data_IF_957764159116
#
_entry.id   IF_957764159116
#
_cell.length_a   1.000
_cell.length_b   1.000
_cell.length_c   1.000
_cell.angle_alpha   90.00
_cell.angle_beta   90.00
_cell.angle_gamma   90.00
#
_symmetry.space_group_name_H-M   'P 1'
#
loop_
_entity.id
_entity.type
_entity.pdbx_description
1 polymer ?
#
# COMPACT_ATOMS: atom_id res chain seq x y z
N UNK A 1 32.21 -31.77 46.23
CA UNK A 1 32.76 -32.62 45.02
C UNK A 1 31.14 -33.15 44.78
N UNK A 2 30.82 -32.99 42.65
CA UNK A 2 29.85 -33.58 42.62
C UNK A 2 28.97 -32.60 42.45
N UNK A 3 28.56 -31.34 41.16
CA UNK A 3 28.03 -31.55 39.84
C UNK A 3 27.11 -32.56 39.43
N UNK A 4 25.78 -31.79 39.23
CA UNK A 4 25.16 -32.31 37.96
C UNK A 4 24.16 -32.88 37.93
N UNK A 5 22.40 -32.26 37.48
CA UNK A 5 21.93 -33.15 37.04
C UNK A 5 20.19 -32.78 36.85
N UNK A 6 20.49 -31.90 35.80
CA UNK A 6 18.67 -31.15 35.49
C UNK A 6 18.06 -32.12 35.15
N UNK A 7 16.76 -32.57 34.94
CA UNK A 7 15.77 -32.87 33.72
C UNK A 7 14.27 -32.50 34.45
N UNK A 8 14.08 -31.18 33.55
CA UNK A 8 12.37 -31.34 33.09
C UNK A 8 12.37 -30.52 32.14
N UNK A 9 11.56 -31.62 31.58
CA UNK A 9 11.14 -31.51 29.81
C UNK A 9 9.90 -30.44 30.10
N UNK A 10 9.51 -29.23 29.50
CA UNK A 10 8.82 -28.61 29.48
C UNK A 10 8.53 -28.25 27.76
N UNK A 11 7.73 -28.95 27.30
CA UNK A 11 6.63 -28.69 26.62
C UNK A 11 6.99 -27.68 25.07
N UNK A 12 7.23 -27.96 24.19
CA UNK A 12 6.77 -26.32 23.04
C UNK A 12 5.76 -26.29 22.86
N UNK A 13 5.32 -24.92 23.41
CA UNK A 13 4.05 -24.80 23.19
C UNK A 13 4.23 -23.74 21.94
N UNK A 14 4.09 -23.43 20.14
CA UNK A 14 4.03 -22.32 19.59
C UNK A 14 2.91 -21.54 19.90
N UNK A 15 3.39 -20.56 20.61
CA UNK A 15 2.90 -18.87 20.79
C UNK A 15 3.65 -18.09 19.56
N UNK A 16 2.25 -18.09 18.60
CA UNK A 16 2.19 -16.75 17.58
C UNK A 16 2.64 -15.79 18.47
N UNK A 17 3.73 -15.13 18.68
CA UNK A 17 3.90 -13.41 18.84
C UNK A 17 3.37 -12.65 17.99
N UNK A 18 2.05 -12.19 18.37
CA UNK A 18 1.53 -11.11 17.57
C UNK A 18 2.32 -10.08 18.28
N UNK A 19 3.01 -9.73 17.49
CA UNK A 19 3.92 -7.93 18.08
C UNK A 19 3.16 -7.03 17.90
N UNK A 20 1.89 -7.34 19.20
CA UNK A 20 1.38 -5.38 19.39
C UNK A 20 2.53 -4.80 20.11
N UNK A 21 3.97 -4.38 19.83
CA UNK A 21 4.99 -3.39 20.16
C UNK A 21 4.60 -1.66 20.37
N UNK A 22 3.68 -1.48 21.12
CA UNK A 22 3.31 0.26 21.14
C UNK A 22 4.11 0.49 22.00
N UNK A 23 5.51 1.15 21.32
CA UNK A 23 6.61 1.71 21.57
C UNK A 23 6.21 2.81 22.41
N UNK A 24 6.88 2.84 24.00
CA UNK A 24 6.39 4.12 24.80
C UNK A 24 7.71 4.87 24.53
N UNK A 25 7.91 6.13 23.97
CA UNK A 25 9.17 6.64 24.03
C UNK A 25 9.33 7.79 24.86
N UNK A 26 10.17 7.54 25.90
CA UNK A 26 9.91 8.81 26.79
C UNK A 26 11.57 9.57 26.69
N UNK A 27 11.46 10.73 25.87
CA UNK A 27 11.90 11.47 26.22
C UNK A 27 11.62 12.98 25.55
N UNK A 28 11.35 13.59 26.62
CA UNK A 28 11.52 15.26 27.13
C UNK A 28 10.33 16.06 26.87
N UNK A 29 9.56 16.39 27.57
CA UNK A 29 8.72 17.89 27.19
C UNK A 29 8.04 18.39 26.64
N UNK A 30 7.04 18.30 26.06
CA UNK A 30 5.54 19.11 26.06
C UNK A 30 4.22 18.41 25.73
N UNK A 31 3.09 18.74 26.40
CA UNK A 31 2.23 17.62 26.60
C UNK A 31 1.29 17.34 25.10
N UNK A 32 1.07 15.91 25.16
CA UNK A 32 -0.75 15.56 24.60
C UNK A 32 -0.28 14.11 24.83
N UNK A 33 -1.22 13.19 25.23
CA UNK A 33 -1.40 11.55 25.18
C UNK A 33 -1.24 11.40 23.71
N UNK A 34 0.41 10.26 23.60
CA UNK A 34 0.74 9.82 22.73
C UNK A 34 -0.38 8.51 22.47
N UNK A 35 -1.18 8.67 21.51
CA UNK A 35 -1.88 7.47 20.77
C UNK A 35 -1.50 6.87 19.73
N UNK A 36 -1.00 5.99 20.43
CA UNK A 36 -1.05 5.08 19.31
C UNK A 36 -0.85 4.84 18.17
N UNK A 37 0.44 5.33 18.02
CA UNK A 37 0.62 5.43 15.99
C UNK A 37 1.07 4.29 15.67
N UNK A 38 0.16 3.26 14.82
CA UNK A 38 1.28 1.68 14.50
C UNK A 38 1.95 1.97 13.15
N UNK A 39 3.27 1.15 13.40
CA UNK A 39 3.94 0.82 12.78
C UNK A 39 3.34 1.38 11.17
N UNK A 40 4.27 2.04 10.30
CA UNK A 40 3.76 2.15 9.18
C UNK A 40 2.78 3.02 8.72
N UNK A 41 1.71 3.55 9.78
CA UNK A 41 0.33 4.71 9.64
C UNK A 41 1.18 6.01 9.50
N UNK A 42 0.11 6.43 8.63
CA UNK A 42 0.50 8.13 8.68
C UNK A 42 0.04 8.67 9.48
N UNK A 43 0.96 9.67 9.92
CA UNK A 43 0.70 10.47 11.00
C UNK A 43 -0.41 12.04 11.23
N UNK A 44 -1.25 11.97 11.72
CA UNK A 44 -2.32 12.99 12.24
C UNK A 44 -1.39 14.21 13.32
N UNK A 45 -1.19 15.30 12.70
CA UNK A 45 -1.23 16.24 13.49
C UNK A 45 -2.23 16.63 14.97
N UNK A 46 -2.26 17.19 15.71
CA UNK A 46 -3.14 18.04 16.79
C UNK A 46 -4.18 18.66 16.34
N UNK A 47 -4.27 19.09 14.94
CA UNK A 47 -5.49 19.71 13.98
C UNK A 47 -6.19 19.00 13.51
N UNK A 48 -5.81 17.39 13.58
CA UNK A 48 -6.78 16.17 13.51
C UNK A 48 -6.27 16.23 11.74
N UNK A 49 -5.59 16.88 10.99
CA UNK A 49 -4.94 16.60 9.84
C UNK A 49 -3.75 15.93 9.39
N UNK A 50 -3.59 14.99 8.23
CA UNK A 50 -2.48 14.23 8.13
C UNK A 50 -1.49 15.31 7.95
N UNK A 51 -0.11 14.84 8.89
CA UNK A 51 1.09 15.37 8.92
C UNK A 51 1.76 15.49 7.89
N UNK A 52 2.50 16.69 7.18
CA UNK A 52 3.64 16.27 5.86
C UNK A 52 4.55 16.45 6.47
N UNK A 53 5.04 15.23 4.93
CA UNK A 53 6.83 15.13 4.93
C UNK A 53 7.65 16.55 5.04
N UNK A 54 8.72 16.63 5.68
CA UNK A 54 9.31 17.93 5.22
C UNK A 54 10.82 17.58 5.68
N UNK A 55 11.60 18.33 5.36
CA UNK A 55 13.53 18.00 5.36
C UNK A 55 14.20 18.80 5.97
N UNK A 56 14.66 18.28 6.94
CA UNK A 56 15.08 19.37 8.07
C UNK A 56 16.33 20.13 7.03
N UNK A 57 16.39 21.47 7.76
CA UNK A 57 17.22 22.48 7.41
C UNK A 57 18.19 22.77 8.67
N UNK A 58 18.43 22.34 9.70
CA UNK A 58 19.33 22.15 10.90
C UNK A 58 20.62 22.08 10.57
N UNK A 59 21.85 22.69 11.35
CA UNK A 59 22.73 22.09 11.29
C UNK A 59 23.13 21.08 11.64
N UNK A 60 22.49 20.83 12.91
CA UNK A 60 22.35 19.41 13.80
C UNK A 60 22.07 18.04 13.15
N UNK A 61 20.82 17.90 12.02
CA UNK A 61 20.14 17.39 11.83
C UNK A 61 20.11 17.77 10.15
N UNK A 62 20.58 17.61 9.56
CA UNK A 62 20.87 18.13 8.15
C UNK A 62 20.09 16.97 7.14
N UNK A 63 19.27 17.05 6.48
CA UNK A 63 18.50 16.69 5.35
C UNK A 63 17.57 15.80 5.90
N UNK A 64 17.30 15.77 7.38
CA UNK A 64 16.74 14.69 7.85
C UNK A 64 15.32 14.72 7.94
N UNK A 65 14.46 13.75 7.76
CA UNK A 65 12.84 13.92 7.44
C UNK A 65 12.06 14.31 8.38
N UNK A 66 11.30 14.77 8.63
CA UNK A 66 10.28 14.35 9.86
C UNK A 66 9.07 14.95 8.95
N UNK A 67 8.35 14.85 10.00
CA UNK A 67 5.99 14.86 9.73
C UNK A 67 6.31 16.21 10.93
N UNK A 68 5.88 17.03 10.04
CA UNK A 68 4.74 18.35 10.60
C UNK A 68 3.27 18.77 10.30
N UNK A 69 2.74 19.77 11.29
CA UNK A 69 1.48 20.31 10.83
C UNK A 69 1.87 21.11 9.29
N UNK A 70 0.54 21.17 8.58
CA UNK A 70 0.59 21.33 7.40
C UNK A 70 0.71 23.22 7.10
N UNK A 71 -0.29 23.58 8.46
CA UNK A 71 -0.33 24.54 8.44
C UNK A 71 0.77 25.72 9.20
N UNK A 72 1.95 24.66 9.60
CA UNK A 72 3.21 25.36 10.60
C UNK A 72 3.59 26.59 9.47
N UNK A 73 3.49 26.63 8.07
CA UNK A 73 4.04 27.99 7.85
C UNK A 73 2.95 29.16 7.40
N UNK A 74 1.28 28.91 8.38
CA UNK A 74 0.47 29.88 8.02
C UNK A 74 0.66 30.71 9.90
N UNK A 75 0.36 31.84 9.11
CA UNK A 75 0.80 33.03 10.69
C UNK A 75 -0.01 32.64 11.96
N UNK A 76 -1.42 31.60 11.85
CA UNK A 76 -2.38 31.59 12.72
C UNK A 76 -2.71 30.35 12.61
N UNK A 77 -2.95 29.43 13.50
CA UNK A 77 -3.57 28.47 13.27
C UNK A 77 -2.94 26.75 13.58
N UNK A 78 -1.70 26.83 13.95
CA UNK A 78 -0.94 26.24 13.92
C UNK A 78 -0.35 25.20 14.63
N UNK A 79 -0.34 24.02 14.84
CA UNK A 79 0.01 23.05 15.85
C UNK A 79 1.37 22.74 15.68
N UNK A 80 2.49 22.59 17.05
CA UNK A 80 3.94 21.98 17.09
C UNK A 80 4.42 20.51 17.08
N UNK A 81 3.26 20.24 15.98
CA UNK A 81 2.98 18.48 15.91
C UNK A 81 4.33 18.67 15.18
N UNK A 82 5.66 17.25 16.09
CA UNK A 82 6.38 16.85 15.56
C UNK A 82 6.87 15.73 15.30
N UNK A 83 7.42 14.69 14.53
CA UNK A 83 7.55 13.61 14.32
C UNK A 83 8.97 13.34 13.78
N UNK A 84 10.22 12.63 14.41
CA UNK A 84 11.38 11.86 12.58
C UNK A 84 10.12 10.84 12.20
N UNK A 85 10.64 10.68 10.70
CA UNK A 85 10.08 10.04 9.65
C UNK A 85 10.72 8.08 10.01
N UNK A 86 11.99 8.23 10.64
CA UNK A 86 12.73 7.24 10.89
C UNK A 86 12.07 6.51 12.11
N UNK A 87 11.45 7.58 12.57
CA UNK A 87 10.85 7.18 14.13
C UNK A 87 9.47 6.20 14.14
N UNK A 88 9.32 6.29 12.69
CA UNK A 88 7.59 5.52 12.38
C UNK A 88 7.95 4.41 11.20
N UNK A 89 8.81 4.60 10.56
CA UNK A 89 9.44 4.28 9.33
C UNK A 89 10.90 3.37 9.04
N UNK A 90 11.88 4.19 10.25
CA UNK A 90 13.30 3.48 10.11
C UNK A 90 13.28 2.13 10.07
N UNK A 91 12.53 1.11 10.67
CA UNK A 91 12.44 -0.02 10.62
C UNK A 91 11.97 -1.09 9.83
N UNK A 92 11.45 -0.08 8.64
CA UNK A 92 11.30 -0.84 7.23
C UNK A 92 12.73 -0.81 6.46
N UNK A 93 13.60 0.14 6.67
CA UNK A 93 14.56 0.11 6.40
C UNK A 93 15.51 -1.08 7.01
N UNK A 94 15.56 -0.82 8.23
CA UNK A 94 16.39 -1.61 8.85
C UNK A 94 15.73 -3.31 9.06
N UNK A 95 14.32 -3.58 8.37
CA UNK A 95 14.24 -5.19 8.32
C UNK A 95 14.99 -5.68 6.81
N UNK A 96 14.51 -4.49 5.87
CA UNK A 96 15.27 -4.62 4.52
C UNK A 96 16.58 -4.85 4.68
N UNK A 97 17.33 -4.39 5.33
CA UNK A 97 18.59 -3.98 5.62
C UNK A 97 19.51 -5.41 6.62
N UNK A 98 18.83 -5.38 7.70
CA UNK A 98 19.10 -6.51 8.43
C UNK A 98 18.92 -8.06 7.39
N UNK A 99 17.25 -8.37 6.93
CA UNK A 99 17.41 -9.11 5.96
C UNK A 99 17.84 -9.21 4.84
N UNK A 100 19.05 -8.20 4.24
CA UNK A 100 19.62 -8.15 3.40
C UNK A 100 21.11 -8.75 3.94
N UNK A 101 21.78 -8.25 5.26
CA UNK A 101 22.40 -9.17 5.97
C UNK A 101 22.59 -10.06 6.21
N UNK A 102 21.51 -10.64 6.92
CA UNK A 102 21.16 -11.96 7.32
C UNK A 102 21.67 -12.28 6.16
N UNK A 103 20.68 -12.15 4.64
CA UNK A 103 20.84 -13.07 3.96
C UNK A 103 21.97 -12.53 2.82
N UNK A 104 23.29 -12.11 3.57
CA UNK A 104 24.81 -11.92 3.12
C UNK A 104 25.03 -12.80 4.02
N UNK A 105 24.94 -12.94 5.12
CA UNK A 105 25.69 -14.35 5.95
C UNK A 105 25.36 -15.70 5.90
N UNK A 106 23.59 -16.09 5.55
CA UNK A 106 23.17 -16.92 4.69
C UNK A 106 23.85 -17.65 3.34
N UNK A 107 24.70 -16.93 3.00
CA UNK A 107 25.51 -17.16 1.37
C UNK A 107 26.30 -17.95 1.59
N UNK A 108 26.17 -19.11 2.53
CA UNK A 108 27.11 -20.48 2.65
C UNK A 108 25.72 -21.50 2.40
N UNK A 109 24.31 -21.12 2.31
CA UNK A 109 23.33 -21.35 2.06
C UNK A 109 22.39 -21.11 1.11
N UNK A 110 22.68 -19.60 0.24
CA UNK A 110 21.80 -18.85 -0.44
C UNK A 110 21.62 -19.15 -1.71
N UNK A 111 21.10 -20.38 -1.82
CA UNK A 111 20.75 -20.44 -3.30
C UNK A 111 19.23 -20.91 -3.41
N UNK A 112 18.70 -21.14 -2.54
CA UNK A 112 17.68 -21.82 -1.92
C UNK A 112 16.13 -20.62 -1.82
N UNK A 113 16.73 -19.69 -0.97
CA UNK A 113 15.57 -18.38 -0.86
C UNK A 113 14.95 -17.34 -2.06
N UNK A 114 16.98 -17.30 -2.22
CA UNK A 114 16.25 -15.71 -3.40
C UNK A 114 15.61 -16.43 -4.91
N UNK A 115 15.56 -17.67 -5.31
CA UNK A 115 14.91 -18.11 -6.25
C UNK A 115 13.16 -18.35 -5.57
N UNK A 116 13.04 -18.25 -4.64
CA UNK A 116 11.79 -18.63 -4.24
C UNK A 116 10.83 -17.44 -4.15
N UNK A 117 11.60 -15.86 -3.95
CA UNK A 117 10.75 -14.62 -3.95
C UNK A 117 10.66 -14.42 -5.35
N UNK A 118 11.77 -14.69 -5.93
CA UNK A 118 12.18 -14.56 -7.66
C UNK A 118 10.63 -15.18 -8.37
N UNK A 119 10.53 -16.18 -7.85
CA UNK A 119 9.34 -17.15 -8.69
C UNK A 119 7.98 -16.62 -8.31
N UNK A 120 7.75 -16.09 -6.98
CA UNK A 120 6.76 -15.40 -6.52
C UNK A 120 6.08 -14.20 -7.59
N UNK A 121 6.98 -13.32 -7.65
CA UNK A 121 7.14 -12.12 -8.62
C UNK A 121 7.04 -12.72 -10.48
N UNK A 122 7.61 -13.65 -10.73
CA UNK A 122 6.95 -13.80 -12.00
C UNK A 122 5.56 -14.57 -12.39
N UNK A 123 5.38 -15.60 -11.30
CA UNK A 123 4.29 -15.74 -11.26
C UNK A 123 2.81 -14.58 -11.06
N UNK A 124 3.27 -13.49 -10.37
CA UNK A 124 2.51 -12.11 -10.22
C UNK A 124 2.23 -11.35 -11.77
N UNK A 125 3.19 -11.37 -11.76
CA UNK A 125 3.45 -10.97 -13.32
C UNK A 125 2.83 -11.79 -14.53
N UNK A 126 2.81 -12.79 -14.37
CA UNK A 126 2.18 -13.89 -15.45
C UNK A 126 0.55 -13.69 -15.48
N UNK A 127 0.00 -13.76 -14.26
CA UNK A 127 -1.38 -13.19 -13.41
C UNK A 127 -1.82 -11.89 -14.02
N UNK A 128 -0.51 -11.08 -13.91
CA UNK A 128 -1.23 -9.39 -14.15
C UNK A 128 -1.17 -9.51 -16.03
N UNK A 129 0.02 -10.26 -17.34
CA UNK A 129 -0.21 -10.02 -18.13
C UNK A 129 -1.67 -10.03 -18.84
N UNK A 130 -1.88 -11.99 -18.09
CA UNK A 130 -3.05 -12.89 -18.30
C UNK A 130 -4.59 -11.70 -17.69
N UNK A 131 -4.68 -11.34 -16.94
CA UNK A 131 -5.72 -10.09 -16.44
C UNK A 131 -5.60 -9.02 -17.65
N UNK A 132 -4.63 -8.56 -17.89
CA UNK A 132 -4.52 -7.53 -19.02
C UNK A 132 -5.00 -7.53 -20.50
N UNK A 133 -4.70 -9.23 -20.79
CA UNK A 133 -4.93 -9.84 -21.98
C UNK A 133 -6.74 -10.27 -22.49
N UNK A 134 -7.15 -10.40 -21.00
CA UNK A 134 -8.52 -10.93 -20.91
C UNK A 134 -9.43 -9.59 -20.72
N UNK A 135 -9.47 -8.46 -19.72
CA UNK A 135 -9.72 -6.74 -20.53
C UNK A 135 -10.14 -6.67 -21.37
N UNK A 136 -8.71 -6.62 -21.90
CA UNK A 136 -8.29 -6.13 -23.84
C UNK A 136 -10.15 -6.94 -24.57
N UNK A 137 -9.48 -7.99 -24.56
CA UNK A 137 -10.66 -8.71 -25.42
C UNK A 137 -11.88 -8.50 -24.86
N UNK A 138 -12.35 -8.57 -23.50
CA UNK A 138 -13.31 -8.02 -22.92
C UNK A 138 -14.09 -6.54 -23.72
N UNK A 139 -13.06 -5.42 -23.56
CA UNK A 139 -13.10 -4.16 -24.02
C UNK A 139 -13.30 -4.53 -25.70
N UNK A 140 -12.63 -5.22 -25.95
CA UNK A 140 -13.23 -5.45 -27.78
C UNK A 140 -14.45 -6.29 -28.20
N UNK A 141 -14.99 -7.23 -27.34
CA UNK A 141 -15.94 -7.31 -27.08
C UNK A 141 -17.42 -6.32 -27.47
N UNK A 142 -17.27 -5.77 -25.97
CA UNK A 142 -17.90 -4.73 -25.62
C UNK A 142 -18.27 -3.60 -26.81
N UNK A 143 -16.82 -2.97 -27.28
CA UNK A 143 -17.06 -2.31 -28.32
C UNK A 143 -17.59 -3.12 -29.59
N UNK A 144 -17.27 -4.21 -29.93
CA UNK A 144 -18.20 -4.56 -30.94
C UNK A 144 -19.23 -4.62 -30.94
N UNK A 145 -19.95 -5.37 -29.92
CA UNK A 145 -21.74 -4.95 -29.32
C UNK A 145 -22.23 -3.91 -29.39
N UNK A 146 -21.09 -3.03 -28.62
CA UNK A 146 -22.28 -1.57 -29.31
C UNK A 146 -22.13 -1.19 -30.30
N UNK A 147 -21.14 -1.09 -30.86
CA UNK A 147 -20.81 -0.92 -32.85
C UNK A 147 -21.81 -1.38 -33.39
N UNK A 148 -22.27 -2.79 -32.92
CA UNK A 148 -23.45 -3.51 -33.80
C UNK A 148 -24.55 -3.09 -33.17
N UNK A 149 -24.92 -2.80 -32.21
CA UNK A 149 -26.21 -2.09 -31.73
C UNK A 149 -26.81 -0.86 -32.05
N UNK A 150 -25.48 0.09 -32.67
CA UNK A 150 -25.71 1.32 -33.03
C UNK A 150 -26.12 1.10 -34.58
N UNK A 151 -25.14 0.38 -35.12
CA UNK A 151 -25.79 -0.01 -36.29
C UNK A 151 -27.33 -0.56 -36.44
N UNK A 152 -27.55 -1.64 -35.63
CA UNK A 152 -28.61 -2.24 -35.87
C UNK A 152 -30.23 -1.49 -35.69
N UNK A 153 -29.78 -0.43 -34.73
CA UNK A 153 -30.92 0.89 -34.11
C UNK A 153 -30.73 1.63 -35.47
N UNK A 154 -29.77 1.81 -36.15
CA UNK A 154 -30.34 2.81 -37.55
C UNK A 154 -30.88 1.78 -38.77
N UNK A 155 -30.86 1.05 -38.84
CA UNK A 155 -31.26 0.11 -39.70
C UNK A 155 -32.85 -0.40 -39.64
N UNK A 156 -32.99 -0.53 -38.28
CA UNK A 156 -34.36 -0.50 -37.71
C UNK A 156 -35.14 0.89 -37.95
N UNK A 157 -34.55 1.66 -37.33
CA UNK A 157 -34.80 3.18 -37.51
C UNK A 157 -35.28 4.04 -39.27
N UNK A 158 -34.73 3.01 -39.81
CA UNK A 158 -34.82 3.91 -41.54
C UNK A 158 -35.88 2.43 -41.72
N UNK A 159 -35.87 1.43 -41.79
CA UNK A 159 -36.72 0.80 -42.11
C UNK A 159 -38.64 1.12 -41.69
N UNK A 160 -38.37 1.76 -40.51
CA UNK A 160 -39.96 2.11 -39.86
C UNK A 160 -40.20 3.39 -40.97
N UNK A 161 -39.42 4.44 -40.89
CA UNK A 161 -39.76 5.18 -42.12
C UNK A 161 -40.28 4.90 -42.86
N UNK A 162 -39.37 3.47 -43.50
CA UNK A 162 -39.84 3.61 -45.13
C UNK A 162 -41.65 2.93 -45.08
N UNK A 163 -41.65 2.39 -43.99
CA UNK A 163 -42.86 1.70 -44.08
C UNK A 163 -43.97 2.64 -43.28
N UNK A 164 -43.93 3.91 -42.84
CA UNK A 164 -44.56 4.45 -42.34
C UNK A 164 -45.20 5.29 -43.84
N UNK A 165 -44.01 5.50 -44.49
CA UNK A 165 -44.35 6.38 -45.51
C UNK A 165 -45.11 5.59 -46.39
N UNK A 166 -44.60 4.46 -46.53
CA UNK A 166 -45.75 3.56 -47.94
C UNK A 166 -47.07 3.63 -47.42
N UNK A 167 -47.09 3.45 -45.45
CA UNK A 167 -48.53 3.50 -45.21
C UNK A 167 -49.22 4.94 -45.50
N UNK A 168 -48.55 5.78 -45.21
CA UNK A 168 -49.06 7.33 -45.62
C UNK A 168 -49.72 7.21 -47.16
N UNK A 169 -49.05 7.29 -47.72
CA UNK A 169 -49.17 6.89 -48.89
C UNK A 169 -50.39 6.03 -50.05
N UNK A 170 -50.50 4.96 -49.15
CA UNK A 170 -51.50 3.89 -48.92
C UNK A 170 -53.01 4.52 -48.57
N UNK A 171 -52.84 5.28 -47.95
CA UNK A 171 -53.66 5.81 -47.08
C UNK A 171 -54.58 7.24 -47.77
N UNK A 172 -53.71 7.72 -48.29
CA UNK A 172 -54.09 8.77 -49.32
C UNK A 172 -54.44 8.11 -50.50
#
# INVERSE_FOLDING_TARGET
MASGGSTSVASRRRGRRTMDDVFNVDSGSTGIRRGRLRRGEHPKCKCRTYAIISRSRTAENPNRLFFGCPQFKEKQGYCDFFVWFDEIFGYLVDDVVERGRLASVETCVGEEFVASSDYCLEERVKQLEEMLIKRNEDSSKLKKDSVLSLFSSVIIGALIVVIMFCIYVVVI
#
